data_IF_404869455931
#
_entry.id   IF_404869455931
#
_cell.length_a   1.000
_cell.length_b   1.000
_cell.length_c   1.000
_cell.angle_alpha   90.00
_cell.angle_beta   90.00
_cell.angle_gamma   90.00
#
_symmetry.space_group_name_H-M   'P 1'
#
loop_
_entity.id
_entity.type
_entity.pdbx_description
1 polymer ?
#
# COMPACT_ATOMS: atom_id res chain seq x y z
N UNK A 1 5.88 -0.52 -5.05
CA UNK A 1 4.55 -1.54 -4.50
C UNK A 1 6.04 -2.87 -3.91
N UNK A 2 7.10 -3.26 -4.58
CA UNK A 2 7.83 -4.33 -3.55
C UNK A 2 8.35 -3.93 -2.09
N UNK A 3 8.69 -2.62 -1.58
CA UNK A 3 9.28 -1.85 -0.53
C UNK A 3 7.45 -1.81 0.32
N UNK A 4 6.19 -1.66 -0.33
CA UNK A 4 4.78 -1.44 0.25
C UNK A 4 4.68 -2.81 0.67
N UNK A 5 4.83 -3.83 0.10
CA UNK A 5 4.26 -5.49 0.28
C UNK A 5 5.75 -5.84 1.42
N UNK A 6 7.05 -5.59 1.11
CA UNK A 6 7.32 -5.84 2.15
C UNK A 6 7.31 -4.91 3.43
N UNK A 7 7.08 -3.74 3.69
CA UNK A 7 6.59 -3.06 4.97
C UNK A 7 5.06 -3.71 5.84
N UNK A 8 4.34 -4.15 4.38
CA UNK A 8 2.91 -4.49 5.52
C UNK A 8 3.30 -6.46 5.82
N UNK A 9 4.57 -7.15 5.14
CA UNK A 9 4.76 -8.15 5.79
C UNK A 9 5.56 -7.86 7.22
N UNK A 10 5.97 -7.11 6.67
CA UNK A 10 6.62 -7.01 8.69
C UNK A 10 5.69 -6.53 9.48
N UNK A 11 5.07 -6.03 9.45
CA UNK A 11 3.78 -5.62 10.40
C UNK A 11 3.00 -6.73 10.40
N UNK A 12 2.70 -7.66 9.37
CA UNK A 12 1.93 -8.11 10.03
C UNK A 12 2.31 -9.76 10.29
N UNK A 13 3.88 -9.68 10.32
CA UNK A 13 4.69 -10.89 10.74
C UNK A 13 4.77 -10.50 12.56
N UNK A 14 4.49 -9.49 12.66
CA UNK A 14 4.68 -8.64 14.21
C UNK A 14 3.03 -9.11 14.99
N UNK A 15 1.97 -8.82 14.03
CA UNK A 15 0.46 -9.14 14.68
C UNK A 15 0.54 -11.01 14.59
N UNK A 16 1.20 -11.54 13.79
CA UNK A 16 0.57 -12.99 13.65
C UNK A 16 1.70 -13.72 14.26
N UNK A 17 2.54 -13.26 15.27
CA UNK A 17 3.66 -13.23 16.42
C UNK A 17 4.84 -14.16 15.14
N UNK A 18 4.77 -14.45 14.19
CA UNK A 18 5.83 -14.90 12.98
C UNK A 18 7.03 -14.14 13.11
N UNK A 19 7.27 -13.08 13.80
CA UNK A 19 8.64 -12.55 13.87
C UNK A 19 8.04 -11.40 15.68
N UNK A 20 8.95 -11.46 16.11
CA UNK A 20 9.36 -11.05 17.51
C UNK A 20 9.13 -9.33 17.31
N UNK A 21 7.97 -8.63 18.66
CA UNK A 21 7.48 -7.26 18.16
C UNK A 21 9.06 -6.38 18.20
N UNK A 22 9.23 -5.70 17.08
CA UNK A 22 10.86 -4.43 17.42
C UNK A 22 9.71 -2.99 17.41
N UNK A 23 9.24 -2.71 18.31
CA UNK A 23 9.00 -0.84 17.92
C UNK A 23 9.36 -0.01 16.55
N UNK A 24 10.89 -0.21 16.80
CA UNK A 24 11.51 0.86 15.77
C UNK A 24 11.16 0.02 14.53
N UNK A 25 11.28 -1.22 13.83
CA UNK A 25 11.22 -1.57 12.41
C UNK A 25 9.42 -1.66 12.50
N UNK A 26 8.66 -1.61 13.53
CA UNK A 26 7.52 -1.25 13.20
C UNK A 26 6.96 0.12 12.91
N UNK A 27 7.58 0.84 13.43
CA UNK A 27 7.20 2.11 12.93
C UNK A 27 8.14 2.77 11.57
N UNK A 28 9.29 2.14 11.28
CA UNK A 28 9.87 2.44 10.09
C UNK A 28 8.93 1.92 8.80
N UNK A 29 8.22 0.53 9.14
CA UNK A 29 7.15 -0.04 8.24
C UNK A 29 6.30 0.24 7.81
N UNK A 30 5.65 1.51 9.53
CA UNK A 30 4.13 2.34 9.15
C UNK A 30 4.25 3.78 8.72
N UNK A 31 5.79 4.26 8.66
CA UNK A 31 6.10 5.36 8.43
C UNK A 31 6.42 5.16 6.45
N UNK A 32 6.61 3.78 5.98
CA UNK A 32 7.14 3.24 4.50
C UNK A 32 5.71 2.72 3.96
N UNK A 33 4.57 2.62 4.79
CA UNK A 33 3.23 2.38 3.92
C UNK A 33 2.34 4.01 4.07
N UNK A 34 2.54 4.89 4.79
CA UNK A 34 1.89 6.06 4.76
C UNK A 34 2.92 6.82 3.67
N UNK A 35 4.37 7.20 3.89
CA UNK A 35 4.61 7.90 2.39
C UNK A 35 4.74 7.33 0.86
N UNK A 36 3.38 5.83 0.99
CA UNK A 36 3.28 5.37 -0.01
C UNK A 36 2.14 4.71 -0.56
N UNK A 37 1.09 5.42 0.17
CA UNK A 37 -0.17 5.17 0.11
C UNK A 37 -0.70 6.25 0.12
N UNK A 38 -2.39 5.83 -0.54
CA UNK A 38 -3.16 7.83 -0.62
C UNK A 38 -2.58 8.36 -1.79
N UNK A 39 -2.34 9.18 -1.93
CA UNK A 39 -2.28 10.43 -3.14
C UNK A 39 -1.01 9.55 -4.04
N UNK A 40 0.15 8.97 -3.05
CA UNK A 40 1.77 8.69 -4.05
C UNK A 40 1.24 7.39 -4.59
N UNK A 41 0.26 6.59 -4.51
CA UNK A 41 -0.23 5.13 -5.27
C UNK A 41 -1.44 6.14 -6.05
N UNK A 42 -2.07 6.44 -6.19
CA UNK A 42 -3.21 7.27 -6.88
C UNK A 42 -2.16 7.66 -8.25
N UNK A 43 -1.11 8.75 -7.95
CA UNK A 43 -0.67 9.01 -9.06
C UNK A 43 0.23 7.94 -9.59
N UNK A 44 0.99 6.62 -9.56
CA UNK A 44 1.32 5.83 -9.80
C UNK A 44 0.27 5.01 -11.22
N UNK A 45 -0.70 5.09 -10.93
CA UNK A 45 -1.53 4.68 -12.02
C UNK A 45 -2.19 5.84 -12.44
N UNK A 46 -1.41 5.50 -13.93
CA UNK A 46 -1.72 7.19 -14.84
C UNK A 46 -3.36 6.57 -15.39
N UNK A 47 -4.23 7.77 -15.75
CA UNK A 47 -5.63 7.38 -16.13
C UNK A 47 -6.08 6.88 -17.29
N UNK A 48 -5.01 6.64 -17.94
CA UNK A 48 -4.85 5.44 -19.31
C UNK A 48 -3.56 4.57 -19.07
N UNK A 49 -4.64 3.44 -18.15
CA UNK A 49 -3.07 2.18 -18.73
C UNK A 49 -3.14 1.68 -20.12
N UNK A 50 -2.52 2.40 -20.91
CA UNK A 50 -1.99 1.98 -22.06
C UNK A 50 -0.95 1.29 -21.90
N UNK A 51 -0.98 -0.11 -22.24
CA UNK A 51 0.79 -0.98 -22.29
C UNK A 51 0.38 -2.22 -21.56
N UNK A 52 0.67 -3.30 -22.65
CA UNK A 52 0.53 -4.71 -22.63
C UNK A 52 2.23 -5.35 -21.38
N UNK A 53 2.48 -4.89 -20.20
CA UNK A 53 3.15 -4.84 -19.45
C UNK A 53 2.68 -3.93 -18.26
N UNK A 54 1.04 -3.72 -17.82
CA UNK A 54 0.97 -3.79 -16.56
C UNK A 54 0.00 -4.83 -16.28
N UNK A 55 0.55 -5.16 -15.05
CA UNK A 55 -0.43 -6.29 -14.38
C UNK A 55 -1.86 -5.41 -13.87
N UNK A 56 -2.22 -4.70 -14.15
CA UNK A 56 -3.51 -3.79 -14.07
C UNK A 56 -4.74 -4.45 -14.79
N UNK A 57 -5.95 -5.41 -14.23
CA UNK A 57 -6.82 -5.48 -15.21
C UNK A 57 -7.32 -4.76 -15.79
N UNK A 58 -7.85 -5.18 -16.92
CA UNK A 58 -8.54 -3.80 -17.76
C UNK A 58 -10.03 -2.94 -17.43
N UNK A 59 -10.30 -3.57 -16.28
CA UNK A 59 -11.94 -3.13 -15.22
C UNK A 59 -11.27 -1.88 -14.03
N UNK A 60 -9.82 -1.61 -14.06
CA UNK A 60 -9.13 -0.68 -13.16
C UNK A 60 -9.60 0.84 -13.52
N UNK A 61 -10.10 1.09 -14.77
CA UNK A 61 -11.02 2.06 -14.95
C UNK A 61 -12.17 2.49 -14.03
N UNK A 62 -13.04 1.34 -14.28
CA UNK A 62 -14.80 1.45 -13.49
C UNK A 62 -14.03 0.91 -11.85
N UNK A 63 -13.18 0.34 -11.84
CA UNK A 63 -12.75 0.18 -10.30
C UNK A 63 -11.67 1.20 -9.47
N UNK A 64 -11.71 2.49 -10.44
CA UNK A 64 -11.01 3.01 -10.02
C UNK A 64 -11.24 3.95 -8.43
N UNK A 65 -12.73 4.43 -8.34
CA UNK A 65 -13.20 5.03 -7.14
C UNK A 65 -12.51 4.30 -6.10
N UNK A 66 -12.57 3.10 -6.13
CA UNK A 66 -12.85 1.80 -5.37
C UNK A 66 -11.46 1.71 -4.77
N UNK A 67 -10.26 1.55 -5.98
CA UNK A 67 -8.55 2.02 -5.70
C UNK A 67 -8.33 3.31 -4.63
N UNK A 68 -9.14 4.18 -5.60
CA UNK A 68 -8.69 5.79 -4.66
C UNK A 68 -9.04 5.48 -3.25
N UNK A 69 -10.33 4.66 -2.96
CA UNK A 69 -11.08 4.96 -1.56
C UNK A 69 -9.88 3.76 -0.54
N UNK A 70 -9.86 2.98 -1.44
CA UNK A 70 -8.74 1.57 -0.71
C UNK A 70 -7.61 2.82 -0.63
N UNK A 71 -6.68 2.97 -1.36
CA UNK A 71 -4.98 3.85 -1.45
C UNK A 71 -5.43 4.73 -0.17
N UNK A 72 -6.89 5.43 -0.01
CA UNK A 72 -6.38 6.48 1.06
C UNK A 72 -6.53 5.68 2.83
N UNK A 73 -7.70 4.51 2.38
CA UNK A 73 -7.98 4.09 4.00
C UNK A 73 -6.60 3.27 4.19
N UNK A 74 -5.96 2.88 3.46
CA UNK A 74 -4.11 2.07 3.76
C UNK A 74 -3.67 3.64 4.39
N UNK A 75 -3.68 4.74 3.83
CA UNK A 75 -3.05 5.85 4.21
C UNK A 75 -3.41 6.05 5.51
N UNK A 76 -4.88 6.17 6.23
CA UNK A 76 -5.45 6.39 7.67
C UNK A 76 -5.09 5.47 8.05
N UNK A 77 -4.96 4.42 8.10
CA UNK A 77 -4.86 3.44 8.45
C UNK A 77 -3.43 3.15 9.06
N UNK A 78 -2.23 3.45 8.30
CA UNK A 78 -0.92 3.86 8.35
C UNK A 78 -0.53 5.20 9.11
N UNK A 79 -1.58 6.01 9.37
CA UNK A 79 -1.29 7.53 9.93
C UNK A 79 -1.63 7.14 11.52
N UNK A 80 -2.68 6.50 11.87
CA UNK A 80 -3.24 5.60 12.85
C UNK A 80 -2.19 4.86 13.63
N UNK A 81 -1.08 4.14 13.11
CA UNK A 81 -0.32 3.46 13.82
C UNK A 81 1.50 3.72 14.06
#
# INVERSE_FOLDING_TARGET
MKEMAAAAKTIAGMFDGSQAYDAAAFKAAAETLRARTGPALICRIPLRVTGRASGAKPDIEPARPEFEALANHIGTLASAL
#
